data_IF_530641219326
#
_entry.id   IF_530641219326
#
_cell.length_a   1.000
_cell.length_b   1.000
_cell.length_c   1.000
_cell.angle_alpha   90.00
_cell.angle_beta   90.00
_cell.angle_gamma   90.00
#
_symmetry.space_group_name_H-M   'P 1'
#
loop_
_entity.id
_entity.type
_entity.pdbx_description
1 polymer ?
#
# COMPACT_ATOMS: atom_id res chain seq x y z
N UNK A 1 -41.17 -10.16 -28.28
CA UNK A 1 -41.06 -8.85 -27.08
C UNK A 1 -40.99 -9.93 -25.88
N UNK A 2 -41.40 -10.68 -25.15
CA UNK A 2 -41.26 -11.35 -24.12
C UNK A 2 -40.18 -12.22 -23.81
N UNK A 3 -39.63 -13.00 -25.27
CA UNK A 3 -38.04 -13.43 -25.56
C UNK A 3 -37.08 -12.42 -25.27
N UNK A 4 -37.24 -11.43 -25.94
CA UNK A 4 -36.00 -10.57 -26.03
C UNK A 4 -35.61 -10.04 -24.58
N UNK A 5 -36.67 -9.87 -23.91
CA UNK A 5 -36.53 -8.79 -22.40
C UNK A 5 -36.10 -10.29 -21.63
N UNK A 6 -36.07 -11.19 -21.56
CA UNK A 6 -36.09 -12.53 -20.87
C UNK A 6 -34.42 -12.75 -21.00
N UNK A 7 -33.90 -12.71 -22.72
CA UNK A 7 -32.71 -12.96 -22.84
C UNK A 7 -31.73 -11.38 -22.08
N UNK A 8 -32.15 -10.26 -22.63
CA UNK A 8 -31.89 -8.98 -21.95
C UNK A 8 -31.73 -9.23 -20.25
N UNK A 9 -32.76 -9.52 -19.73
CA UNK A 9 -32.38 -9.92 -18.29
C UNK A 9 -31.23 -10.73 -17.78
N UNK A 10 -31.54 -11.63 -18.39
CA UNK A 10 -30.08 -12.92 -18.54
C UNK A 10 -28.99 -12.13 -18.10
N UNK A 11 -28.97 -11.60 -19.67
CA UNK A 11 -27.21 -10.99 -19.74
C UNK A 11 -27.16 -10.07 -18.72
N UNK A 12 -28.11 -9.12 -18.43
CA UNK A 12 -27.91 -8.23 -17.17
C UNK A 12 -27.57 -8.96 -15.77
N UNK A 13 -27.96 -9.89 -15.37
CA UNK A 13 -28.13 -10.80 -13.91
C UNK A 13 -26.93 -11.21 -14.51
N UNK A 14 -26.00 -12.07 -15.52
CA UNK A 14 -25.09 -12.25 -15.16
C UNK A 14 -23.53 -11.41 -15.65
N UNK A 15 -24.01 -10.17 -15.80
CA UNK A 15 -23.01 -9.00 -16.07
C UNK A 15 -22.70 -8.61 -14.15
N UNK A 16 -23.80 -8.24 -13.99
CA UNK A 16 -24.06 -8.09 -12.50
C UNK A 16 -23.17 -8.89 -11.70
N UNK A 17 -23.52 -10.53 -11.90
CA UNK A 17 -23.11 -11.40 -11.06
C UNK A 17 -21.47 -11.26 -11.33
N UNK A 18 -21.05 -11.40 -12.78
CA UNK A 18 -19.58 -11.34 -13.15
C UNK A 18 -18.84 -10.17 -12.42
N UNK A 19 -19.22 -9.14 -12.25
CA UNK A 19 -18.81 -7.44 -11.59
C UNK A 19 -18.66 -8.04 -10.22
N UNK A 20 -19.84 -8.49 -9.47
CA UNK A 20 -19.62 -8.63 -8.27
C UNK A 20 -18.56 -10.12 -7.84
N UNK A 21 -18.96 -10.79 -8.54
CA UNK A 21 -17.45 -11.81 -8.50
C UNK A 21 -16.19 -11.29 -8.51
N UNK A 22 -16.00 -10.63 -9.49
CA UNK A 22 -14.65 -10.33 -10.09
C UNK A 22 -13.94 -9.24 -9.04
N UNK A 23 -14.84 -8.10 -7.99
CA UNK A 23 -14.48 -7.39 -6.90
C UNK A 23 -14.52 -7.86 -5.83
N UNK A 24 -14.86 -9.64 -5.68
CA UNK A 24 -15.15 -10.16 -4.76
C UNK A 24 -13.59 -11.03 -4.59
N UNK A 25 -13.42 -11.85 -6.05
CA UNK A 25 -12.33 -12.32 -5.98
C UNK A 25 -10.45 -11.02 -6.00
N UNK A 26 -10.61 -10.40 -6.41
CA UNK A 26 -9.61 -9.08 -6.16
C UNK A 26 -9.29 -8.80 -4.86
N UNK A 27 -10.56 -8.43 -3.89
CA UNK A 27 -10.35 -8.13 -2.96
C UNK A 27 -9.79 -9.29 -1.91
N UNK A 28 -10.41 -10.72 -1.86
CA UNK A 28 -10.30 -11.65 -1.42
C UNK A 28 -8.76 -11.89 -1.31
N UNK A 29 -8.07 -11.77 -2.56
CA UNK A 29 -6.36 -11.79 -2.43
C UNK A 29 -6.01 -11.19 -2.32
N UNK A 30 -6.02 -9.90 -2.05
CA UNK A 30 -5.24 -8.67 -1.51
C UNK A 30 -5.53 -9.11 -0.10
N UNK A 31 -6.86 -9.14 0.48
CA UNK A 31 -6.88 -9.53 1.99
C UNK A 31 -6.11 -10.94 2.54
N UNK A 32 -5.68 -11.49 1.79
CA UNK A 32 -4.57 -12.78 1.74
C UNK A 32 -3.46 -12.27 2.18
N UNK A 33 -2.66 -11.20 1.29
CA UNK A 33 -1.37 -11.06 1.35
C UNK A 33 -1.24 -9.94 2.68
N UNK A 34 -2.18 -9.35 2.64
CA UNK A 34 -2.48 -8.19 4.00
C UNK A 34 -1.93 -9.20 5.23
N UNK A 35 -3.02 -10.16 5.56
CA UNK A 35 -3.20 -10.85 6.90
C UNK A 35 -1.72 -11.90 6.82
N UNK A 36 -1.41 -12.16 5.79
CA UNK A 36 0.11 -13.08 5.68
C UNK A 36 1.23 -12.13 6.30
N UNK A 37 0.97 -10.55 5.76
CA UNK A 37 2.00 -9.98 5.97
C UNK A 37 1.86 -9.03 7.44
N UNK A 38 0.34 -8.72 8.10
CA UNK A 38 0.01 -8.64 9.50
C UNK A 38 0.91 -9.74 10.27
N UNK A 39 1.02 -10.89 10.12
CA UNK A 39 0.91 -12.42 11.16
C UNK A 39 2.72 -12.24 10.89
N UNK A 40 3.12 -12.13 9.70
CA UNK A 40 4.67 -11.57 9.74
C UNK A 40 5.70 -10.55 10.47
N UNK A 41 4.66 -9.70 10.21
CA UNK A 41 4.77 -7.74 11.31
C UNK A 41 4.56 -8.17 12.37
N UNK A 42 3.77 -8.68 13.17
CA UNK A 42 3.39 -9.43 14.49
C UNK A 42 4.16 -9.88 14.83
N UNK A 43 4.48 -11.47 14.32
CA UNK A 43 5.68 -12.31 14.68
C UNK A 43 6.86 -11.79 14.75
N UNK A 44 7.07 -10.37 14.48
CA UNK A 44 8.33 -10.13 14.43
C UNK A 44 8.94 -9.23 15.65
N UNK A 45 9.97 -8.90 15.81
CA UNK A 45 10.47 -8.15 16.60
C UNK A 45 11.23 -6.98 16.41
N UNK A 46 10.95 -5.83 16.48
CA UNK A 46 11.21 -4.36 16.23
C UNK A 46 12.43 -4.05 16.04
N UNK A 47 13.76 -4.52 15.17
CA UNK A 47 15.02 -4.13 15.01
C UNK A 47 15.53 -2.43 15.05
N UNK A 48 15.66 -2.24 16.54
CA UNK A 48 15.22 -0.58 17.08
C UNK A 48 16.73 -0.13 16.71
N UNK A 49 17.22 1.17 16.53
CA UNK A 49 18.67 1.94 16.96
C UNK A 49 17.71 2.62 17.87
N UNK A 50 18.84 2.74 18.60
CA UNK A 50 18.86 3.40 20.30
C UNK A 50 18.40 5.07 19.35
N UNK A 51 17.73 5.77 19.74
CA UNK A 51 17.37 7.70 19.78
C UNK A 51 18.89 7.97 19.89
N UNK A 52 19.53 8.18 20.68
CA UNK A 52 20.42 8.68 20.82
C UNK A 52 21.67 8.29 20.59
N UNK A 53 21.72 7.50 19.32
CA UNK A 53 22.78 7.57 18.09
C UNK A 53 22.20 7.58 17.27
N UNK A 54 21.09 8.91 16.66
CA UNK A 54 20.67 9.07 15.54
C UNK A 54 20.92 10.64 15.52
N UNK A 55 21.14 11.14 14.21
CA UNK A 55 21.32 12.64 14.22
C UNK A 55 20.22 13.27 14.74
N UNK A 56 21.17 14.51 15.44
CA UNK A 56 19.83 15.84 16.37
C UNK A 56 18.77 16.18 15.40
N UNK A 57 18.26 16.12 14.51
CA UNK A 57 17.61 16.49 13.24
C UNK A 57 16.50 15.58 13.40
N UNK A 58 16.97 14.17 13.42
CA UNK A 58 15.99 12.77 13.40
C UNK A 58 15.58 12.83 15.17
N UNK A 59 16.52 12.66 15.61
CA UNK A 59 16.25 12.46 17.52
C UNK A 59 14.91 13.14 17.51
N UNK A 60 15.57 14.64 17.37
CA UNK A 60 14.37 15.90 17.68
C UNK A 60 12.72 15.65 16.96
N UNK A 61 12.68 15.25 15.85
CA UNK A 61 11.54 15.27 15.19
C UNK A 61 10.94 13.67 15.92
N UNK A 62 11.78 12.58 16.09
CA UNK A 62 10.96 11.48 16.51
C UNK A 62 10.38 11.88 18.22
N UNK A 63 11.41 13.01 18.73
CA UNK A 63 10.93 12.77 20.49
C UNK A 63 9.43 14.03 20.22
N UNK A 64 9.52 14.66 19.33
CA UNK A 64 7.88 15.30 18.86
C UNK A 64 6.90 14.72 18.47
N UNK A 65 7.00 13.74 17.66
CA UNK A 65 6.00 12.95 17.18
C UNK A 65 5.57 11.60 17.62
N UNK A 66 6.63 10.92 18.17
CA UNK A 66 6.13 9.64 18.85
C UNK A 66 5.99 9.75 20.70
N UNK A 67 5.34 8.96 20.69
CA UNK A 67 5.18 8.63 22.31
C UNK A 67 6.05 8.62 23.22
N UNK A 68 6.25 8.90 24.62
CA UNK A 68 7.10 8.29 25.28
C UNK A 68 6.95 7.14 26.19
N UNK A 69 5.58 6.62 26.39
CA UNK A 69 5.16 5.88 27.11
C UNK A 69 4.70 4.30 26.31
N UNK A 70 4.44 4.68 25.01
CA UNK A 70 3.03 3.80 24.55
C UNK A 70 3.72 2.29 23.44
N UNK A 71 3.26 1.69 23.20
CA UNK A 71 3.58 0.49 22.05
C UNK A 71 3.59 1.67 20.51
N UNK A 72 5.05 1.76 20.24
CA UNK A 72 5.57 2.14 18.97
C UNK A 72 4.23 1.06 17.58
N UNK A 73 3.54 2.26 16.82
CA UNK A 73 3.00 1.09 16.07
C UNK A 73 3.70 0.68 14.76
N UNK A 74 3.39 -0.31 14.10
CA UNK A 74 4.54 -1.17 13.65
C UNK A 74 3.38 -1.17 12.38
N UNK A 75 2.06 -0.81 12.32
CA UNK A 75 1.37 -1.20 11.14
C UNK A 75 0.36 -0.23 10.97
N UNK A 76 0.28 0.68 10.11
CA UNK A 76 -1.42 1.28 9.74
C UNK A 76 -1.61 1.12 8.52
N UNK A 77 -2.88 1.69 8.62
CA UNK A 77 -4.00 1.85 7.59
C UNK A 77 -4.57 2.99 7.13
N UNK A 78 -4.54 2.99 5.97
CA UNK A 78 -5.06 4.78 4.96
C UNK A 78 -6.12 4.55 4.30
N UNK A 79 -6.98 5.11 4.92
CA UNK A 79 -8.11 5.26 3.71
C UNK A 79 -8.25 6.25 2.60
N UNK A 80 -8.38 6.46 1.70
CA UNK A 80 -8.51 6.88 0.28
C UNK A 80 -9.35 7.58 -0.36
N UNK A 81 -10.03 8.60 -0.89
CA UNK A 81 -11.14 9.00 -1.35
C UNK A 81 -10.38 10.09 -2.47
N UNK A 82 -10.11 9.68 -4.03
CA UNK A 82 -9.82 11.25 -4.88
C UNK A 82 -10.13 10.42 -6.16
N UNK A 83 -9.38 11.73 -6.85
CA UNK A 83 -9.71 10.93 -9.19
C UNK A 83 -8.11 10.78 -9.19
N UNK A 84 -8.31 9.86 -9.69
CA UNK A 84 -7.12 9.40 -10.68
C UNK A 84 -7.30 10.09 -12.35
N UNK A 85 -6.15 11.08 -12.60
CA UNK A 85 -6.34 10.93 -14.32
C UNK A 85 -5.62 9.30 -15.20
N UNK A 86 -6.43 9.04 -15.38
CA UNK A 86 -6.31 7.67 -16.37
C UNK A 86 -5.84 8.31 -17.61
N UNK A 87 -6.05 9.15 -18.54
CA UNK A 87 -5.74 9.38 -19.56
C UNK A 87 -5.67 11.17 -19.51
N UNK A 88 -4.99 11.99 -20.29
CA UNK A 88 -5.56 13.63 -20.14
C UNK A 88 -6.69 14.30 -20.00
N UNK A 89 -7.19 14.49 -19.28
CA UNK A 89 -8.49 15.21 -19.15
C UNK A 89 -9.36 14.45 -18.39
N UNK A 90 -9.36 13.22 -18.19
CA UNK A 90 -10.29 12.01 -17.94
C UNK A 90 -9.85 11.92 -16.47
N UNK A 91 -10.47 12.65 -15.49
CA UNK A 91 -10.45 11.90 -14.35
C UNK A 91 -11.63 10.87 -13.35
N UNK A 92 -11.06 10.17 -13.12
CA UNK A 92 -12.07 8.92 -12.65
C UNK A 92 -11.40 8.97 -11.03
N UNK A 93 -13.37 9.12 -10.45
CA UNK A 93 -12.97 8.57 -9.05
C UNK A 93 -12.55 7.09 -8.48
N UNK A 94 -11.49 7.56 -7.42
CA UNK A 94 -11.24 6.62 -6.86
C UNK A 94 -11.46 6.10 -5.17
N UNK A 95 -11.53 4.88 -4.60
CA UNK A 95 -11.20 4.75 -3.48
C UNK A 95 -10.09 3.37 -3.21
N UNK A 96 -9.33 3.88 -2.23
CA UNK A 96 -8.22 3.06 -1.97
C UNK A 96 -7.66 2.87 -0.39
N UNK A 97 -7.12 1.68 -0.28
CA UNK A 97 -6.91 1.30 1.31
C UNK A 97 -5.29 0.81 0.89
N UNK A 98 -4.56 1.59 2.34
CA UNK A 98 -2.95 1.28 2.07
C UNK A 98 -2.60 0.86 3.31
N UNK A 99 -2.23 -0.70 3.33
CA UNK A 99 -1.05 -1.08 4.69
C UNK A 99 -0.03 -0.55 4.28
N UNK A 100 0.56 0.37 5.31
CA UNK A 100 1.93 0.56 5.81
C UNK A 100 2.89 -0.45 6.89
N UNK A 101 3.72 -1.29 6.74
CA UNK A 101 4.43 -2.42 7.56
C UNK A 101 5.76 -1.63 8.32
N UNK A 102 6.18 -1.74 9.81
CA UNK A 102 7.53 -1.33 9.87
C UNK A 102 8.48 -2.49 10.46
N UNK A 103 8.16 -3.37 11.11
CA UNK A 103 8.88 -4.36 11.56
C UNK A 103 9.12 -5.62 10.05
N UNK A 104 8.10 -5.72 9.10
CA UNK A 104 8.47 -5.90 8.10
C UNK A 104 8.27 -5.30 7.12
N UNK A 105 9.22 -4.13 6.55
CA UNK A 105 9.09 -3.24 5.62
C UNK A 105 8.39 -3.09 4.47
N UNK A 106 7.32 -2.67 4.21
CA UNK A 106 6.63 -2.76 3.01
C UNK A 106 5.07 -1.76 3.22
N UNK A 107 4.69 -2.34 1.76
CA UNK A 107 3.33 -1.87 1.80
C UNK A 107 2.50 -2.65 0.85
N UNK A 108 1.05 -2.73 0.91
CA UNK A 108 -0.04 -2.95 0.11
C UNK A 108 -0.92 -2.17 0.03
N UNK A 109 -1.42 -1.30 -1.27
CA UNK A 109 -1.93 -0.70 -1.89
C UNK A 109 -3.08 -1.16 -2.40
N UNK A 110 -4.70 -1.04 -1.93
CA UNK A 110 -5.33 -1.13 -2.91
C UNK A 110 -6.11 0.07 -3.42
N UNK A 111 -6.92 -0.06 -4.58
CA UNK A 111 -7.52 0.71 -5.70
C UNK A 111 -8.43 0.58 -6.38
N UNK A 112 -9.56 0.93 -6.12
CA UNK A 112 -11.26 0.61 -7.07
C UNK A 112 -10.91 1.94 -7.60
N UNK A 113 -11.15 1.97 -9.31
CA UNK A 113 -11.47 3.11 -9.72
C UNK A 113 -12.08 2.52 -11.21
N UNK A 114 -13.16 1.74 -10.25
CA UNK A 114 -14.52 1.19 -11.60
C UNK A 114 -14.41 1.74 -12.80
N UNK A 115 -13.82 0.52 -14.05
CA UNK A 115 -13.99 -0.97 -13.76
C UNK A 115 -12.46 -0.98 -13.81
N UNK A 116 -11.84 -0.60 -12.91
CA UNK A 116 -10.30 -1.05 -12.92
C UNK A 116 -9.83 -0.71 -11.34
N UNK A 117 -9.64 -2.04 -11.00
CA UNK A 117 -8.63 -2.30 -9.71
C UNK A 117 -7.25 -2.45 -9.73
N UNK A 118 -6.57 -2.28 -8.92
CA UNK A 118 -5.04 -1.46 -8.74
C UNK A 118 -4.99 -2.42 -7.36
N UNK A 119 -3.82 -3.07 -7.41
CA UNK A 119 -2.95 -3.50 -6.22
C UNK A 119 -1.19 -2.86 -6.64
N UNK A 120 -0.94 -2.28 -5.92
CA UNK A 120 0.66 -2.30 -5.58
C UNK A 120 1.30 -2.29 -4.58
N UNK A 121 2.08 -3.40 -4.48
CA UNK A 121 2.99 -3.68 -2.96
C UNK A 121 4.44 -3.65 -3.01
N UNK A 122 5.04 -3.42 -1.72
CA UNK A 122 6.20 -3.53 -1.92
C UNK A 122 6.54 -4.66 -0.97
N UNK A 123 6.81 -5.71 -0.72
CA UNK A 123 7.13 -6.86 0.16
C UNK A 123 8.38 -7.93 -0.25
N UNK A 124 9.08 -8.36 1.62
CA UNK A 124 10.14 -8.36 1.07
C UNK A 124 11.65 -8.30 0.16
N UNK A 125 11.32 -7.24 -0.21
CA UNK A 125 11.99 -6.50 -1.20
C UNK A 125 11.76 -6.66 -2.35
N UNK A 126 10.24 -7.07 -2.82
CA UNK A 126 10.13 -6.93 -4.36
C UNK A 126 8.84 -6.01 -4.47
N UNK A 127 8.97 -5.20 -5.22
CA UNK A 127 7.78 -4.45 -6.28
C UNK A 127 6.92 -5.41 -7.05
N UNK A 128 5.25 -4.73 -6.71
CA UNK A 128 4.35 -5.64 -8.10
C UNK A 128 3.37 -4.50 -7.70
N UNK A 129 3.17 -3.96 -8.92
CA UNK A 129 2.16 -3.46 -9.51
C UNK A 129 1.08 -4.74 -10.32
N UNK A 130 0.09 -4.63 -10.00
CA UNK A 130 -1.11 -5.62 -10.85
C UNK A 130 -2.70 -4.95 -11.04
N UNK A 131 -2.79 -4.52 -12.11
CA UNK A 131 -3.93 -4.08 -12.70
C UNK A 131 -5.16 -5.56 -13.07
N UNK A 132 -6.33 -5.14 -13.00
CA UNK A 132 -7.28 -6.16 -13.10
C UNK A 132 -8.69 -4.91 -13.58
N UNK A 133 -9.14 -5.63 -14.93
CA UNK A 133 -10.57 -5.20 -14.95
C UNK A 133 -11.63 -6.16 -14.77
N UNK A 134 -12.64 -5.29 -13.98
CA UNK A 134 -13.73 -5.98 -13.41
C UNK A 134 -13.25 -6.69 -12.11
N UNK A 135 -12.47 -6.46 -11.94
CA UNK A 135 -11.31 -7.86 -10.54
C UNK A 135 -11.27 -9.66 -11.18
N UNK A 136 -11.81 -9.54 -12.94
CA UNK A 136 -12.05 -10.92 -13.08
C UNK A 136 -10.63 -11.65 -13.94
N UNK A 137 -9.61 -10.64 -14.23
CA UNK A 137 -9.03 -10.98 -14.42
C UNK A 137 -7.29 -9.96 -15.11
N UNK A 138 -5.99 -10.17 -14.40
CA UNK A 138 -4.66 -8.98 -14.52
C UNK A 138 -4.58 -8.64 -16.58
N UNK A 139 -4.64 -8.04 -16.45
CA UNK A 139 -4.64 -7.26 -17.60
C UNK A 139 -3.34 -6.71 -17.88
N UNK A 140 -2.44 -6.12 -16.53
CA UNK A 140 -1.60 -5.21 -16.29
C UNK A 140 -0.71 -5.86 -15.00
N UNK A 141 1.12 -5.86 -15.29
CA UNK A 141 1.51 -6.61 -14.41
C UNK A 141 3.14 -6.35 -14.50
N UNK A 142 3.64 -5.47 -13.50
CA UNK A 142 5.20 -4.98 -13.58
C UNK A 142 5.78 -5.58 -12.55
N UNK A 143 6.75 -5.94 -12.61
CA UNK A 143 7.70 -6.45 -11.83
C UNK A 143 9.06 -6.32 -11.74
N UNK A 144 10.37 -6.24 -11.25
CA UNK A 144 11.44 -6.36 -11.39
C UNK A 144 12.45 -5.76 -11.01
N UNK A 145 14.03 -5.74 -11.23
CA UNK A 145 14.66 -4.74 -10.42
C UNK A 145 13.87 -2.81 -10.39
N UNK A 146 13.66 -2.21 -11.20
CA UNK A 146 13.65 -1.64 -11.45
C UNK A 146 12.13 -1.01 -10.23
N UNK A 147 11.07 -1.70 -10.61
CA UNK A 147 9.76 -1.89 -9.89
C UNK A 147 10.50 -2.25 -8.06
N UNK A 148 11.31 -2.99 -7.78
CA UNK A 148 11.55 -3.10 -6.22
C UNK A 148 12.44 -1.74 -6.28
N UNK A 149 13.17 -1.31 -6.60
CA UNK A 149 13.81 0.00 -6.38
C UNK A 149 12.27 1.50 -5.86
N UNK A 150 11.73 1.65 -7.00
CA UNK A 150 10.93 2.35 -7.37
C UNK A 150 9.86 1.91 -5.89
N UNK A 151 9.03 0.76 -5.64
CA UNK A 151 8.11 0.49 -4.92
C UNK A 151 9.32 0.43 -3.53
N UNK A 152 10.07 0.51 -3.23
CA UNK A 152 11.22 0.62 -2.10
C UNK A 152 11.28 2.21 -1.88
N UNK A 153 11.21 3.38 -2.91
CA UNK A 153 11.37 4.45 -2.83
C UNK A 153 9.93 5.10 -2.36
N UNK A 154 8.72 4.36 -2.91
CA UNK A 154 7.58 4.91 -2.55
C UNK A 154 6.93 4.82 -1.15
N UNK A 155 7.85 3.06 -0.94
CA UNK A 155 7.65 2.72 0.91
C UNK A 155 8.44 3.82 1.64
N UNK A 156 9.90 4.19 1.54
CA UNK A 156 10.12 5.62 2.43
C UNK A 156 9.81 6.64 2.39
N UNK A 157 9.22 6.91 1.09
CA UNK A 157 8.73 8.26 1.58
C UNK A 157 7.15 8.14 2.33
N UNK A 158 6.56 7.18 2.08
CA UNK A 158 5.24 6.80 3.27
C UNK A 158 5.09 6.80 4.68
N UNK A 159 6.80 6.74 4.95
CA UNK A 159 7.33 6.50 6.33
C UNK A 159 7.19 7.21 7.39
N UNK A 160 6.30 9.24 6.50
CA UNK A 160 6.25 9.94 7.23
C UNK A 160 4.78 9.94 8.08
N UNK A 161 4.07 8.62 7.27
CA UNK A 161 2.67 8.62 7.89
C UNK A 161 2.75 7.73 9.56
N UNK A 162 4.23 7.02 8.82
CA UNK A 162 4.42 5.83 10.06
C UNK A 162 6.08 5.90 10.72
N UNK A 163 5.84 7.55 11.51
CA UNK A 163 7.40 7.48 11.66
C UNK A 163 8.11 6.90 12.89
N UNK A 164 7.61 5.80 13.55
CA UNK A 164 8.39 4.79 14.50
C UNK A 164 9.32 3.81 13.41
N UNK A 165 8.65 3.84 11.80
CA UNK A 165 10.07 3.22 11.15
C UNK A 165 11.29 4.15 11.02
N UNK A 166 11.14 5.55 11.43
CA UNK A 166 12.87 5.89 11.06
C UNK A 166 13.39 5.34 12.65
N UNK A 167 13.59 4.63 13.09
CA UNK A 167 13.68 3.87 14.19
C UNK A 167 14.70 2.54 14.10
N UNK A 168 14.24 2.16 12.41
CA UNK A 168 14.65 1.06 12.01
C UNK A 168 16.23 0.52 11.78
N UNK A 169 16.85 -0.14 11.98
CA UNK A 169 18.31 -0.23 11.96
C UNK A 169 19.12 -0.37 10.38
N UNK A 170 17.63 -1.18 9.77
CA UNK A 170 18.13 -1.06 8.19
C UNK A 170 18.50 0.20 7.42
N UNK A 171 17.54 1.45 8.41
CA UNK A 171 17.73 2.94 7.93
C UNK A 171 19.30 3.72 8.41
N UNK A 172 19.92 4.04 8.02
CA UNK A 172 21.52 4.37 7.94
C UNK A 172 21.30 6.10 8.21
N UNK A 173 20.64 6.71 9.08
CA UNK A 173 20.58 7.98 9.17
C UNK A 173 22.57 8.70 9.34
N UNK A 174 22.40 9.85 8.32
CA UNK A 174 23.76 10.46 8.22
C UNK A 174 23.18 12.37 8.07
N UNK A 175 24.29 13.12 9.12
CA UNK A 175 24.05 14.50 9.05
C UNK A 175 24.76 14.79 7.63
N UNK A 176 23.96 15.34 7.32
CA UNK A 176 24.91 16.29 5.33
C UNK A 176 25.35 17.58 6.01
N UNK A 177 24.64 18.20 6.90
CA UNK A 177 24.24 19.58 7.42
C UNK A 177 23.84 20.13 8.44
N UNK A 178 23.79 21.78 9.04
CA UNK A 178 23.04 21.68 10.33
C UNK A 178 20.97 21.59 9.75
N UNK A 179 20.61 20.08 10.33
CA UNK A 179 18.82 20.54 9.55
C UNK A 179 19.05 19.57 8.02
N UNK A 180 20.08 18.96 7.59
CA UNK A 180 19.92 17.99 6.42
C UNK A 180 20.30 16.76 7.02
N UNK A 181 19.59 16.01 7.03
CA UNK A 181 19.76 14.49 6.72
C UNK A 181 19.30 13.27 5.68
N UNK A 182 20.52 12.24 5.69
CA UNK A 182 20.66 11.44 4.86
C UNK A 182 19.61 10.20 4.90
N UNK A 183 19.41 9.27 4.83
CA UNK A 183 18.64 7.68 5.32
C UNK A 183 19.60 6.36 4.53
#
# INVERSE_FOLDING_TARGET
>A
MKTVLKILVALVTVGVAGVGTGRFLFGRKADEDVLLQEAANSAGTPQRTTPDSLPATVRNYLRRVLPTESVMPTHIVLKQRGEIQTKPGAWTPFTATQHIFATRPGFIWMADAFPVYVRDSFLNGKGQTLISLLGLGTIGRDTGPEMNQGAMLRYLGELCWLPAAFLDQRLRWQEQSPGVVEA
#
